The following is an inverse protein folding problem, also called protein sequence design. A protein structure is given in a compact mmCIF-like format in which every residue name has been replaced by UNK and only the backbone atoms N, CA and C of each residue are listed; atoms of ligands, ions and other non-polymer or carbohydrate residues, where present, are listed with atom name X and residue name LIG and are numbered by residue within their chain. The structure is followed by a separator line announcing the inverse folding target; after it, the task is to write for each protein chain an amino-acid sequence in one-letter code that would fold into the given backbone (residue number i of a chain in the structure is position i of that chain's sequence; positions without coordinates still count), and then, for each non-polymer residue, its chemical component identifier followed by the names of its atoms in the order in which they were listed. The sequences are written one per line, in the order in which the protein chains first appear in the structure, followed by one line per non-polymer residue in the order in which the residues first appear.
data_IF_535535510185
#
_entry.id   IF_535535510185
#
_cell.length_a   1.000
_cell.length_b   1.000
_cell.length_c   1.000
_cell.angle_alpha   90.00
_cell.angle_beta   90.00
_cell.angle_gamma   90.00
#
_symmetry.space_group_name_H-M   'P 1'
#
loop_
_entity.id
_entity.type
_entity.pdbx_description
1 polymer ?
#
# COMPACT_ATOMS: atom_id res chain seq x y z
N UNK A 1 17.30 -18.97 -3.88
CA UNK A 1 15.73 -19.61 -3.96
C UNK A 1 14.70 -18.36 -4.51
N UNK A 2 13.58 -18.86 -4.70
CA UNK A 2 12.60 -17.91 -5.44
C UNK A 2 11.82 -17.89 -4.14
N UNK A 3 11.48 -16.04 -3.40
CA UNK A 3 10.32 -15.75 -2.67
C UNK A 3 9.47 -15.41 -3.56
N UNK A 4 7.99 -15.98 -2.27
CA UNK A 4 6.80 -15.31 -2.63
C UNK A 4 6.61 -13.82 -2.08
N UNK A 5 5.49 -13.13 -2.50
CA UNK A 5 4.90 -12.29 -1.47
C UNK A 5 3.88 -12.86 -0.63
N UNK A 6 3.48 -12.76 0.76
CA UNK A 6 2.57 -13.19 1.30
C UNK A 6 1.70 -11.99 1.25
N UNK A 7 0.90 -11.20 0.63
CA UNK A 7 0.04 -10.14 0.65
C UNK A 7 -1.43 -10.92 0.20
N UNK A 8 -1.17 -11.58 -0.78
CA UNK A 8 -2.13 -12.61 -1.38
C UNK A 8 -1.65 -13.87 -1.59
N UNK A 9 -2.19 -15.31 -0.97
CA UNK A 9 -1.67 -16.41 -0.80
C UNK A 9 -3.25 -17.06 -0.92
N UNK A 10 -3.11 -18.58 -1.63
CA UNK A 10 -4.24 -19.82 -1.40
C UNK A 10 -3.39 -20.47 -0.43
N UNK A 11 -4.25 -20.72 0.87
CA UNK A 11 -3.70 -21.84 1.73
C UNK A 11 -5.09 -23.14 2.05
N UNK A 12 -4.95 -24.11 2.27
CA UNK A 12 -5.44 -25.11 2.99
C UNK A 12 -5.73 -24.62 4.53
N UNK A 13 -6.99 -24.49 4.95
CA UNK A 13 -7.26 -24.04 6.32
C UNK A 13 -6.88 -25.09 7.55
N UNK A 14 -5.59 -25.71 8.30
CA UNK A 14 -5.63 -26.69 9.13
C UNK A 14 -5.14 -26.42 10.35
N UNK A 15 -5.65 -26.86 11.41
CA UNK A 15 -5.02 -26.33 13.00
C UNK A 15 -3.98 -27.04 13.09
N UNK A 16 -3.48 -27.94 12.40
CA UNK A 16 -2.60 -28.81 12.88
C UNK A 16 -1.27 -28.01 12.23
N UNK A 17 -1.56 -27.52 10.99
CA UNK A 17 -0.53 -25.90 10.38
C UNK A 17 -0.24 -24.88 11.56
N UNK A 18 -1.64 -24.04 11.77
CA UNK A 18 -1.63 -23.41 12.88
C UNK A 18 -0.58 -23.57 13.81
N UNK A 19 -0.84 -25.14 14.52
CA UNK A 19 -0.19 -25.38 15.72
C UNK A 19 1.18 -24.95 15.31
N UNK A 20 1.85 -25.58 14.68
CA UNK A 20 3.12 -25.74 13.88
C UNK A 20 3.44 -24.33 13.95
N UNK A 21 2.80 -23.45 13.00
CA UNK A 21 3.52 -22.03 13.32
C UNK A 21 4.01 -21.57 14.70
N UNK A 22 2.55 -21.39 15.78
CA UNK A 22 2.61 -21.05 16.96
C UNK A 22 3.62 -21.23 17.69
N UNK A 23 3.68 -23.28 17.84
CA UNK A 23 5.32 -23.58 18.30
C UNK A 23 6.35 -23.30 17.73
N UNK A 24 6.70 -23.55 16.19
CA UNK A 24 7.76 -22.79 15.68
C UNK A 24 8.23 -21.30 15.69
N UNK A 25 7.58 -20.77 16.20
CA UNK A 25 7.55 -19.09 15.67
C UNK A 25 9.25 -18.32 16.77
N UNK A 26 9.49 -19.42 17.37
CA UNK A 26 10.81 -18.45 18.17
C UNK A 26 11.78 -19.38 17.66
N UNK A 27 11.87 -20.27 16.93
CA UNK A 27 12.57 -21.20 15.91
C UNK A 27 12.66 -20.89 14.66
N UNK A 28 11.93 -20.47 14.14
CA UNK A 28 11.94 -20.09 13.10
C UNK A 28 11.85 -19.09 12.28
N UNK A 29 13.13 -18.41 12.57
CA UNK A 29 13.78 -16.53 11.87
C UNK A 29 13.27 -16.38 10.98
N UNK A 30 12.24 -15.03 11.01
CA UNK A 30 12.05 -14.77 9.14
C UNK A 30 13.02 -13.35 9.67
N UNK A 31 13.39 -13.70 7.95
CA UNK A 31 14.46 -13.18 7.43
C UNK A 31 14.41 -11.74 7.39
N UNK A 32 12.86 -10.82 7.32
CA UNK A 32 12.87 -9.60 7.28
C UNK A 32 11.41 -9.32 8.65
N UNK A 33 11.90 -10.26 9.35
CA UNK A 33 10.89 -9.45 10.88
C UNK A 33 9.23 -9.73 10.87
N UNK A 34 8.81 -9.90 9.19
CA UNK A 34 7.53 -9.95 9.43
C UNK A 34 7.02 -11.26 8.68
N UNK A 35 5.67 -11.24 8.75
CA UNK A 35 5.08 -12.62 8.05
C UNK A 35 5.44 -12.94 6.88
N UNK A 36 5.89 -12.13 5.59
CA UNK A 36 6.51 -12.26 4.88
C UNK A 36 7.31 -13.65 4.81
N UNK A 37 8.27 -12.99 5.46
CA UNK A 37 9.88 -14.13 5.78
C UNK A 37 9.28 -15.33 6.71
N UNK A 38 8.60 -14.67 7.69
CA UNK A 38 8.46 -16.49 8.39
C UNK A 38 7.68 -17.50 7.48
N UNK A 39 6.83 -16.91 6.77
CA UNK A 39 6.39 -17.87 5.38
C UNK A 39 6.87 -18.53 4.53
N UNK A 40 7.58 -17.50 4.23
CA UNK A 40 8.79 -18.15 2.87
C UNK A 40 9.84 -18.86 3.64
N UNK A 41 10.13 -19.00 4.99
CA UNK A 41 11.20 -20.40 5.78
C UNK A 41 9.78 -21.35 6.12
N UNK A 42 8.68 -21.27 6.06
CA UNK A 42 8.06 -22.74 6.23
C UNK A 42 7.51 -22.98 5.02
N UNK A 43 7.07 -22.06 4.16
CA UNK A 43 6.13 -22.75 3.02
C UNK A 43 7.34 -23.09 1.63
N UNK A 44 8.51 -23.99 1.79
CA UNK A 44 9.54 -23.85 0.97
C UNK A 44 9.17 -24.53 0.03
N UNK A 45 8.29 -25.27 -0.28
CA UNK A 45 7.65 -25.45 -1.52
C UNK A 45 6.50 -24.66 -1.85
N UNK A 46 5.82 -24.00 -3.02
CA UNK A 46 4.59 -23.01 -3.23
C UNK A 46 4.87 -23.30 -5.08
N UNK A 47 3.15 -22.90 -5.30
CA UNK A 47 3.33 -22.60 -6.17
C UNK A 47 2.76 -21.01 -6.90
N UNK A 48 3.41 -20.74 -7.97
CA UNK A 48 3.27 -19.14 -8.58
C UNK A 48 1.70 -18.94 -8.75
N UNK A 49 1.73 -17.85 -8.13
CA UNK A 49 -0.02 -16.98 -9.10
C UNK A 49 0.97 -16.28 -10.19
N UNK A 50 -0.25 -16.06 -10.64
CA UNK A 50 -0.01 -14.64 -11.59
C UNK A 50 -0.13 -13.25 -11.25
N UNK A 51 1.15 -12.63 -11.62
CA UNK A 51 1.36 -11.21 -11.00
C UNK A 51 0.05 -10.54 -10.97
N UNK A 52 -0.48 -10.60 -11.72
CA UNK A 52 -1.63 -9.56 -11.89
C UNK A 52 -3.03 -10.11 -10.53
N UNK A 53 -2.43 -11.14 -9.66
CA UNK A 53 -3.30 -11.44 -8.97
C UNK A 53 -2.78 -10.77 -7.34
N UNK A 54 -1.37 -9.87 -7.49
CA UNK A 54 -0.92 -9.37 -6.15
C UNK A 54 0.06 -8.45 -6.93
N UNK A 55 -0.52 -7.25 -7.28
CA UNK A 55 0.48 -6.06 -8.29
C UNK A 55 0.63 -5.29 -7.46
N UNK A 56 1.60 -4.89 -7.05
CA UNK A 56 2.38 -4.06 -6.06
C UNK A 56 2.59 -2.66 -6.64
N UNK A 57 1.73 -1.95 -6.18
CA UNK A 57 2.31 0.04 -6.00
C UNK A 57 3.52 0.23 -5.18
N UNK A 58 4.72 0.04 -6.49
CA UNK A 58 5.82 0.44 -6.32
C UNK A 58 6.51 0.61 -7.76
N UNK A 59 7.85 1.40 -7.86
CA UNK A 59 8.24 2.07 -8.83
C UNK A 59 9.70 1.91 -8.21
N UNK A 60 10.61 0.78 -8.64
CA UNK A 60 12.13 0.67 -8.34
C UNK A 60 12.91 1.35 -9.47
N UNK A 61 12.41 1.79 -10.46
CA UNK A 61 12.83 2.20 -11.53
C UNK A 61 12.49 3.91 -11.47
N UNK A 62 13.05 4.85 -11.10
CA UNK A 62 13.17 6.08 -12.18
C UNK A 62 12.67 6.17 -13.51
N UNK A 63 12.94 5.13 -14.15
CA UNK A 63 12.47 5.16 -15.85
C UNK A 63 11.04 5.39 -15.82
N UNK A 64 10.99 6.41 -16.71
CA UNK A 64 9.72 6.67 -17.00
C UNK A 64 8.62 6.05 -17.41
N UNK A 65 9.12 5.01 -18.20
CA UNK A 65 8.22 3.76 -18.63
C UNK A 65 7.89 2.86 -17.82
N UNK A 66 8.41 2.70 -16.65
CA UNK A 66 7.79 1.45 -15.64
C UNK A 66 6.65 2.79 -14.37
N UNK A 67 6.76 3.98 -15.06
CA UNK A 67 5.70 4.86 -13.44
C UNK A 67 4.91 4.68 -15.26
N UNK A 68 4.78 4.87 -16.28
CA UNK A 68 3.64 4.96 -17.32
C UNK A 68 3.17 3.59 -17.30
N UNK A 69 4.00 2.85 -17.30
CA UNK A 69 3.42 1.56 -17.68
C UNK A 69 2.77 0.72 -16.07
N UNK A 70 2.49 1.30 -15.27
CA UNK A 70 2.07 0.71 -13.79
C UNK A 70 0.64 1.62 -13.58
N UNK A 71 1.05 2.85 -13.77
CA UNK A 71 -0.09 3.82 -14.16
C UNK A 71 -1.35 3.33 -14.79
N UNK A 72 -0.94 3.51 -15.79
CA UNK A 72 -1.92 2.67 -16.96
C UNK A 72 -2.50 1.44 -16.57
N UNK A 73 -1.69 0.67 -15.89
CA UNK A 73 -2.67 -0.39 -15.66
C UNK A 73 -3.01 -0.78 -14.30
N UNK A 74 -3.21 0.24 -13.47
CA UNK A 74 -3.55 1.10 -11.99
C UNK A 74 -5.14 1.49 -12.52
N UNK A 75 -5.00 2.58 -13.55
CA UNK A 75 -6.02 3.45 -14.03
C UNK A 75 -6.82 2.63 -14.93
N UNK A 76 -6.91 1.47 -15.31
CA UNK A 76 -7.61 0.95 -16.78
C UNK A 76 -8.93 0.14 -16.49
N UNK A 77 -9.69 0.85 -17.21
CA UNK A 77 -11.06 0.35 -17.08
C UNK A 77 -11.61 -0.22 -18.89
N UNK A 78 -11.75 -1.17 -18.96
CA UNK A 78 -12.12 -2.30 -18.23
C UNK A 78 -10.79 -2.62 -16.98
N UNK A 79 -10.98 -3.59 -15.62
CA UNK A 79 -9.84 -3.70 -15.19
C UNK A 79 -9.08 -4.50 -16.12
N UNK A 80 -7.68 -4.59 -16.35
CA UNK A 80 -6.42 -5.41 -16.45
C UNK A 80 -5.48 -5.94 -15.32
N UNK A 81 -5.75 -5.81 -14.16
CA UNK A 81 -5.33 -5.81 -12.71
C UNK A 81 -6.34 -6.74 -12.36
N UNK A 82 -5.88 -7.87 -11.34
CA UNK A 82 -7.04 -8.77 -10.51
C UNK A 82 -7.40 -7.85 -9.12
N UNK A 83 -5.91 -6.94 -8.65
CA UNK A 83 -5.72 -6.50 -7.30
C UNK A 83 -4.41 -5.76 -7.80
N UNK A 84 -4.58 -4.65 -6.52
CA UNK A 84 -3.53 -3.69 -6.23
C UNK A 84 -2.71 -4.02 -4.96
N UNK A 85 -1.52 -4.42 -4.37
CA UNK A 85 -0.78 -4.28 -3.30
C UNK A 85 -0.01 -2.81 -2.72
N UNK A 86 -0.56 -2.34 -2.52
CA UNK A 86 -0.97 -0.97 -1.58
C UNK A 86 0.40 -1.13 -0.85
N UNK A 87 1.55 -1.04 -1.09
CA UNK A 87 2.80 -0.53 -0.51
C UNK A 87 2.57 0.78 -0.02
N UNK A 88 3.88 1.35 1.02
CA UNK A 88 3.92 2.35 1.62
C UNK A 88 2.42 2.89 2.97
N UNK A 89 3.14 4.12 2.84
CA UNK A 89 1.72 4.81 3.45
C UNK A 89 0.33 4.06 2.86
N UNK A 90 -0.46 3.75 3.61
CA UNK A 90 -2.05 3.53 3.05
C UNK A 90 -3.04 4.56 2.87
N UNK A 91 -3.54 4.25 1.53
CA UNK A 91 -4.67 5.43 1.29
C UNK A 91 -5.37 5.82 2.27
N UNK A 92 -5.63 5.64 3.30
CA UNK A 92 -6.99 6.22 3.72
C UNK A 92 -6.23 6.82 5.21
N UNK A 93 -4.69 6.51 5.07
CA UNK A 93 -3.54 7.83 5.66
C UNK A 93 -3.16 9.06 5.29
N UNK A 94 -3.94 9.20 3.90
CA UNK A 94 -2.99 10.09 3.23
C UNK A 94 -4.91 11.04 2.99
N UNK A 95 -5.06 11.97 2.71
CA UNK A 95 -5.39 12.95 2.21
C UNK A 95 -6.18 12.15 1.04
N UNK A 96 -7.68 12.66 0.39
CA UNK A 96 -8.29 12.14 -0.92
C UNK A 96 -7.68 12.86 -2.13
N UNK A 97 -6.90 13.93 -1.12
CA UNK A 97 -6.66 15.14 -3.06
C UNK A 97 -5.85 14.38 -3.56
N UNK A 98 -4.42 13.74 -3.20
CA UNK A 98 -3.29 13.08 -3.49
C UNK A 98 -2.73 11.73 -2.74
N UNK A 99 -1.71 11.11 -3.50
CA UNK A 99 -0.75 10.21 -2.53
C UNK A 99 0.47 11.06 -2.10
N UNK A 100 -0.29 10.72 -0.25
CA UNK A 100 0.79 11.35 0.93
C UNK A 100 2.20 10.80 0.32
N UNK A 101 2.06 9.60 0.06
CA UNK A 101 3.47 9.16 -0.30
C UNK A 101 4.35 9.87 -0.71
N UNK A 102 3.82 10.91 -1.94
CA UNK A 102 4.66 11.81 -2.54
C UNK A 102 5.55 12.87 -1.29
N UNK A 103 5.18 13.13 -0.27
CA UNK A 103 5.66 13.99 0.64
C UNK A 103 6.71 13.65 1.56
N UNK A 104 6.88 12.27 1.72
CA UNK A 104 8.05 11.49 2.25
C UNK A 104 9.27 10.96 1.15
N UNK A 105 10.17 11.50 1.28
CA UNK A 105 11.02 10.82 0.56
C UNK A 105 11.06 9.24 0.47
N UNK A 106 11.01 9.08 1.47
CA UNK A 106 11.76 7.14 1.12
C UNK A 106 10.63 6.37 0.60
N UNK A 107 9.60 7.04 1.06
CA UNK A 107 7.68 6.59 0.50
C UNK A 107 7.72 6.99 -0.76
N UNK A 108 8.44 7.78 -1.59
CA UNK A 108 8.19 8.29 -3.19
C UNK A 108 7.98 7.25 -4.16
N UNK A 109 9.02 5.90 -3.70
CA UNK A 109 8.87 4.47 -4.66
C UNK A 109 7.97 4.39 -4.63
N UNK A 110 6.45 4.28 -3.51
CA UNK A 110 5.47 3.66 -3.65
C UNK A 110 4.39 5.08 -3.88
N UNK A 111 4.81 5.80 -4.60
CA UNK A 111 3.46 7.01 -4.78
C UNK A 111 3.02 6.59 -6.00
N UNK A 112 1.89 6.80 -6.20
CA UNK A 112 1.07 6.88 -7.41
C UNK A 112 -0.68 7.42 -7.28
N UNK A 113 -0.81 8.34 -6.97
CA UNK A 113 -2.15 9.39 -7.88
C UNK A 113 -3.13 8.88 -8.09
N UNK A 114 -2.79 7.32 -9.16
CA UNK A 114 -3.50 6.79 -10.09
C UNK A 114 -4.59 5.62 -9.12
N UNK A 115 -3.25 5.15 -8.83
CA UNK A 115 -3.77 3.86 -7.50
C UNK A 115 -4.51 4.30 -6.11
N UNK A 116 -4.34 5.72 -5.75
CA UNK A 116 -4.67 6.51 -4.83
C UNK A 116 -6.41 6.97 -5.28
N UNK A 117 -6.71 7.12 -6.63
CA UNK A 117 -7.75 7.46 -6.82
C UNK A 117 -8.50 6.26 -6.48
N UNK A 118 -7.95 5.28 -7.32
CA UNK A 118 -8.53 3.77 -7.00
C UNK A 118 -9.36 3.14 -6.10
N UNK A 119 -8.13 3.18 -5.19
CA UNK A 119 -8.82 2.79 -3.64
C UNK A 119 -9.72 3.85 -3.22
N UNK A 120 -9.99 5.31 -3.45
CA UNK A 120 -11.08 5.95 -3.42
C UNK A 120 -12.09 5.84 -3.76
N UNK A 121 -12.26 5.06 -5.08
CA UNK A 121 -13.60 4.75 -5.49
C UNK A 121 -14.14 3.17 -4.74
N UNK A 122 -13.48 2.17 -4.29
CA UNK A 122 -13.60 1.58 -3.57
C UNK A 122 -14.04 2.07 -1.85
N UNK A 123 -13.97 2.89 -1.46
CA UNK A 123 -14.10 3.18 -0.32
C UNK A 123 -15.44 4.35 -0.24
N UNK A 124 -15.37 4.59 -1.63
CA UNK A 124 -17.00 5.55 -1.94
C UNK A 124 -18.46 4.46 -2.05
N UNK A 125 -17.33 3.43 -2.31
CA UNK A 125 -18.55 1.89 -2.96
C UNK A 125 -19.21 1.12 -1.55
N UNK A 126 -18.12 1.95 -0.47
CA UNK A 126 -18.54 1.31 0.49
C UNK A 126 -19.50 1.19 1.70
N UNK A 127 -20.06 0.20 2.41
CA UNK A 127 -21.24 0.64 3.24
C UNK A 127 -20.61 1.95 4.22
N UNK A 128 -21.05 2.88 4.48
CA UNK A 128 -21.22 3.99 5.23
C UNK A 128 -20.24 3.61 7.22
N UNK A 129 -20.65 2.28 6.89
CA UNK A 129 -20.50 1.78 8.58
C UNK A 129 -19.25 1.11 8.30
N UNK A 130 -18.66 1.14 7.25
CA UNK A 130 -17.03 0.70 7.22
C UNK A 130 -16.27 2.19 6.55
N UNK A 131 -17.02 2.97 6.01
CA UNK A 131 -16.25 4.31 5.68
C UNK A 131 -15.59 4.68 6.55
N UNK A 132 -16.22 5.10 8.17
CA UNK A 132 -16.11 5.33 9.09
C UNK A 132 -14.64 4.85 9.95
N UNK A 133 -14.14 3.99 9.29
CA UNK A 133 -13.34 3.35 10.25
C UNK A 133 -11.54 3.98 9.18
N UNK A 134 -12.09 4.52 8.56
CA UNK A 134 -10.62 5.09 7.39
C UNK A 134 -10.62 6.57 7.50
N UNK A 135 -11.37 7.10 9.09
CA UNK A 135 -10.74 8.59 9.29
C UNK A 135 -9.51 8.61 9.51
N UNK A 136 -9.24 10.03 9.75
CA UNK A 136 -8.05 10.22 10.27
C UNK A 136 -8.10 10.71 12.07
N UNK A 137 -7.29 10.32 12.71
CA UNK A 137 -6.71 10.85 14.31
C UNK A 137 -6.09 12.35 13.88
N UNK A 138 -6.83 13.03 15.04
CA UNK A 138 -5.66 14.16 15.00
C UNK A 138 -4.15 14.18 14.96
N UNK A 139 -4.04 13.38 15.84
CA UNK A 139 -2.38 12.90 15.53
C UNK A 139 -2.07 12.91 14.02
N UNK A 140 -2.61 12.22 13.19
CA UNK A 140 -2.51 12.14 11.82
C UNK A 140 -2.28 13.21 10.87
N UNK A 141 -3.18 13.82 11.02
CA UNK A 141 -3.75 15.12 10.37
C UNK A 141 -2.51 15.75 10.65
N UNK A 142 -1.55 16.02 11.95
CA UNK A 142 -0.69 16.92 12.61
C UNK A 142 0.83 16.77 11.63
N UNK A 143 0.57 14.85 11.54
CA UNK A 143 1.75 14.08 11.01
C UNK A 143 2.16 14.53 9.39
N UNK A 144 0.30 15.38 8.58
CA UNK A 144 0.17 15.17 7.11
C UNK A 144 0.80 16.92 7.11
N UNK A 145 0.33 17.46 7.48
CA UNK A 145 0.90 18.90 7.91
C UNK A 145 1.91 19.65 7.90
N UNK A 146 3.11 18.28 8.69
CA UNK A 146 4.34 18.24 9.17
C UNK A 146 4.68 17.98 7.83
N UNK A 147 4.19 16.46 7.02
CA UNK A 147 5.33 15.50 6.48
C UNK A 147 4.82 16.54 4.97
N UNK A 148 3.75 17.48 4.62
CA UNK A 148 4.04 18.30 3.74
C UNK A 148 4.63 19.64 3.65
N UNK A 149 5.06 20.17 4.58
CA UNK A 149 5.86 21.52 4.85
C UNK A 149 7.39 20.93 4.86
N UNK A 150 7.52 19.44 5.64
CA UNK A 150 9.15 19.17 5.27
C UNK A 150 9.41 19.29 3.64
N UNK A 151 8.12 18.53 2.82
CA UNK A 151 8.22 18.28 1.85
C UNK A 151 8.72 20.01 0.78
N UNK A 152 8.22 20.97 1.33
CA UNK A 152 8.18 21.81 0.88
C UNK A 152 9.39 22.86 1.00
N UNK A 153 10.24 22.61 2.43
CA UNK A 153 11.68 22.85 3.08
C UNK A 153 12.52 22.05 1.86
N UNK A 154 12.40 20.62 1.66
CA UNK A 154 12.97 19.72 0.43
C UNK A 154 13.07 20.45 -0.85
N UNK A 155 12.28 21.47 -1.24
CA UNK A 155 12.25 21.62 -2.53
C UNK A 155 11.86 20.67 -3.55
N UNK A 156 10.52 19.90 -2.96
CA UNK A 156 10.28 18.75 -4.06
C UNK A 156 9.87 19.40 -5.12
N UNK A 157 9.27 19.02 -6.42
CA UNK A 157 8.74 19.74 -7.52
C UNK A 157 8.24 19.28 -8.00
N UNK A 158 7.47 18.03 -7.76
CA UNK A 158 6.52 17.37 -7.64
C UNK A 158 4.72 17.91 -8.43
N UNK A 159 5.03 19.03 -7.99
CA UNK A 159 3.57 20.05 -7.92
C UNK A 159 2.48 19.67 -6.94
N UNK A 160 2.64 18.26 -6.27
CA UNK A 160 2.03 17.69 -5.07
C UNK A 160 1.64 18.75 -3.78
N UNK A 161 2.56 19.83 -3.60
CA UNK A 161 2.72 20.68 -2.59
C UNK A 161 1.73 22.11 -3.11
N UNK A 162 0.95 21.83 -3.94
CA UNK A 162 0.67 23.22 -4.84
C UNK A 162 -0.72 22.72 -4.38
N UNK A 163 -1.26 21.53 -4.40
CA UNK A 163 -2.69 21.10 -4.47
C UNK A 163 -3.47 21.42 -3.28
N UNK A 164 -4.72 22.11 -3.32
CA UNK A 164 -5.37 22.55 -1.84
C UNK A 164 -6.10 21.23 -1.54
N UNK A 165 -5.55 21.34 -0.40
CA UNK A 165 -6.39 19.70 0.47
C UNK A 165 -8.17 20.12 0.61
N UNK A 166 -9.11 19.52 -0.19
CA UNK A 166 -10.48 19.38 -0.14
C UNK A 166 -10.87 18.21 0.83
N UNK A 167 -10.23 16.95 1.13
CA UNK A 167 -10.57 16.09 2.43
C UNK A 167 -11.48 16.53 3.64
N UNK A 168 -12.77 16.12 3.09
CA UNK A 168 -13.58 16.95 4.59
C UNK A 168 -12.95 16.11 6.21
N UNK A 169 -12.15 15.26 5.99
CA UNK A 169 -11.38 14.73 7.17
C UNK A 169 -10.30 15.36 7.72
N UNK A 170 -10.22 16.69 7.10
CA UNK A 170 -9.24 17.40 7.58
C UNK A 170 -9.94 18.67 8.54
N UNK A 171 -11.22 18.48 8.39
CA UNK A 171 -11.84 19.61 9.05
C UNK A 171 -12.58 19.13 10.59
N UNK A 172 -12.40 17.59 10.68
CA UNK A 172 -13.04 17.02 11.58
C UNK A 172 -12.05 16.92 12.90
N UNK A 173 -12.78 17.45 13.89
CA UNK A 173 -11.94 17.11 14.86
C UNK A 173 -12.15 15.99 15.59
#
# INVERSE_FOLDING_TARGET
GSIFNSGVMVIEPSNCTFGIFMDRRKEIVSYNGGDQGFLNEVFVWWHRLPRRVNFLKNFWSNYSGEVHMKNQLFGSDPPKLYSIHYLGLKPWLCYRDYDCNWDVGDQRVYASDVAHRRWWKVHDAMDESLQRFCGLSQQRQIELEWDRKMAMQMGLRDEHLSINVTDPRRFIN
#
